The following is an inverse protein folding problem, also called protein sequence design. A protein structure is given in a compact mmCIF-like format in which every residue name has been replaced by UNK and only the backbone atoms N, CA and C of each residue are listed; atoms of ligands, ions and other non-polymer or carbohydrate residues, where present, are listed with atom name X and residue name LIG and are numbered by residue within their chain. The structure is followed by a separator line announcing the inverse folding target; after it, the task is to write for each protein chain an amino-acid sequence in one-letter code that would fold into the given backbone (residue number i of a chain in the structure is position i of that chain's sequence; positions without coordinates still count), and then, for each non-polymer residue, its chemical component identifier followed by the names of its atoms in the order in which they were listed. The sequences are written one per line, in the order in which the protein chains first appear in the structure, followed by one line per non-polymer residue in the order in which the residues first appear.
data_IF_498547908861
#
_entry.id   IF_498547908861
#
_cell.length_a   1.000
_cell.length_b   1.000
_cell.length_c   1.000
_cell.angle_alpha   90.00
_cell.angle_beta   90.00
_cell.angle_gamma   90.00
#
_symmetry.space_group_name_H-M   'P 1'
#
loop_
_entity.id
_entity.type
_entity.pdbx_description
1 polymer ?
#
# COMPACT_ATOMS: atom_id res chain seq x y z
N UNK A 1 33.89 10.30 -2.24
CA UNK A 1 33.08 8.99 -2.80
C UNK A 1 31.22 9.72 -2.53
N UNK A 2 30.90 9.00 -3.22
CA UNK A 2 29.36 9.64 -3.49
C UNK A 2 28.82 8.80 -1.87
N UNK A 3 28.10 9.53 -1.52
CA UNK A 3 26.70 8.90 -0.06
C UNK A 3 26.18 8.11 -0.80
N UNK A 4 26.38 6.62 -0.37
CA UNK A 4 25.13 5.66 -0.62
C UNK A 4 23.97 6.08 -0.10
N UNK A 5 22.97 5.98 -0.97
CA UNK A 5 21.75 6.19 -1.01
C UNK A 5 21.04 5.31 0.79
N UNK A 6 20.80 5.46 1.68
CA UNK A 6 20.20 4.50 2.52
C UNK A 6 18.36 5.03 3.08
N UNK A 7 17.57 4.27 2.94
CA UNK A 7 16.49 4.73 3.65
C UNK A 7 16.28 4.27 4.10
N UNK A 8 15.44 4.18 5.48
CA UNK A 8 15.15 4.29 6.59
C UNK A 8 13.24 3.96 6.96
N UNK A 9 12.84 3.09 7.30
CA UNK A 9 11.25 3.57 7.24
C UNK A 9 11.02 3.86 8.67
N UNK A 10 10.23 4.46 9.13
CA UNK A 10 9.82 5.16 10.66
C UNK A 10 8.57 5.27 10.74
N UNK A 11 7.85 4.65 11.78
CA UNK A 11 6.34 4.79 11.45
C UNK A 11 6.19 6.39 12.45
N UNK A 12 5.31 7.03 11.95
CA UNK A 12 4.56 7.97 12.64
C UNK A 12 4.64 7.88 14.69
N UNK A 13 4.12 7.07 14.98
CA UNK A 13 4.32 6.25 16.20
C UNK A 13 5.22 6.29 16.93
N UNK A 14 6.58 6.10 15.85
CA UNK A 14 7.90 6.18 17.03
C UNK A 14 8.26 7.62 16.97
N UNK A 15 7.96 8.41 15.75
CA UNK A 15 8.36 9.98 16.43
C UNK A 15 7.55 10.52 17.31
N UNK A 16 6.50 9.95 17.38
CA UNK A 16 5.62 10.29 18.31
C UNK A 16 5.61 10.09 20.16
N UNK A 17 6.40 8.98 19.74
CA UNK A 17 6.30 8.74 21.11
C UNK A 17 7.93 8.55 21.42
N UNK A 18 8.90 8.75 20.89
CA UNK A 18 10.06 9.03 21.50
C UNK A 18 11.17 10.49 20.78
N UNK A 19 9.89 11.33 20.22
CA UNK A 19 10.36 12.82 20.05
C UNK A 19 10.87 12.60 18.57
N UNK A 20 11.03 13.86 17.97
CA UNK A 20 11.47 14.11 16.68
C UNK A 20 12.99 14.02 16.61
N UNK A 21 13.39 14.72 17.79
CA UNK A 21 15.36 14.63 17.93
C UNK A 21 15.79 13.04 18.32
N UNK A 22 15.01 12.80 19.20
CA UNK A 22 15.92 10.96 18.99
C UNK A 22 15.82 10.43 17.89
N UNK A 23 14.59 10.42 17.55
CA UNK A 23 14.36 9.67 15.70
C UNK A 23 15.81 9.70 15.23
N UNK A 24 15.57 11.61 14.88
CA UNK A 24 16.74 11.80 13.57
C UNK A 24 18.49 11.49 14.20
N UNK A 25 18.94 11.89 15.77
CA UNK A 25 20.09 11.63 15.71
C UNK A 25 19.91 10.09 15.76
N UNK A 26 19.25 8.74 16.12
CA UNK A 26 19.13 7.55 15.77
C UNK A 26 19.65 7.60 14.01
N UNK A 27 18.47 8.30 13.32
CA UNK A 27 18.86 8.17 11.26
C UNK A 27 20.29 8.78 11.07
N UNK A 28 20.62 9.53 11.70
CA UNK A 28 21.70 10.34 11.58
C UNK A 28 22.84 9.11 12.15
N UNK A 29 23.43 8.83 13.22
CA UNK A 29 24.25 7.93 13.64
C UNK A 29 24.44 6.85 12.28
N UNK A 30 23.12 6.00 12.23
CA UNK A 30 23.43 4.85 11.32
C UNK A 30 23.30 5.32 9.70
N UNK A 31 23.82 6.35 9.35
CA UNK A 31 24.29 7.06 8.26
C UNK A 31 22.90 7.32 6.96
N UNK A 32 21.75 7.27 7.44
CA UNK A 32 20.40 7.13 6.58
C UNK A 32 20.58 8.94 5.71
N UNK A 33 19.90 8.82 4.66
CA UNK A 33 20.05 9.48 3.33
C UNK A 33 18.88 10.14 3.44
N UNK A 34 18.02 9.18 3.67
CA UNK A 34 16.41 8.96 3.65
C UNK A 34 15.53 8.42 4.61
N UNK A 35 14.43 9.12 4.75
CA UNK A 35 13.67 8.43 5.91
C UNK A 35 11.72 8.38 5.28
N UNK A 36 10.98 7.10 5.28
CA UNK A 36 10.04 7.17 4.76
C UNK A 36 9.12 7.00 5.91
N UNK A 37 7.85 7.86 6.21
CA UNK A 37 6.97 8.10 7.48
C UNK A 37 5.61 8.27 7.06
N UNK A 38 4.60 7.46 7.54
CA UNK A 38 3.06 8.13 7.35
C UNK A 38 2.47 9.32 7.79
N UNK A 39 1.68 9.74 7.16
CA UNK A 39 0.90 11.10 7.90
C UNK A 39 -0.26 10.93 8.58
N UNK A 40 0.33 10.03 9.33
CA UNK A 40 -0.70 10.29 10.91
C UNK A 40 -0.11 9.73 12.38
N UNK A 41 -0.25 10.26 13.22
CA UNK A 41 -0.84 9.80 14.30
C UNK A 41 -1.73 9.01 15.32
N UNK A 42 -0.75 8.33 16.78
CA UNK A 42 -1.62 7.33 17.49
C UNK A 42 -1.72 7.25 18.61
N UNK A 43 -2.31 7.11 18.98
CA UNK A 43 -2.12 6.78 20.72
C UNK A 43 -2.69 5.53 21.64
N UNK A 44 -1.98 5.36 22.59
CA UNK A 44 -2.46 3.89 23.25
C UNK A 44 -3.85 4.43 23.34
N UNK A 45 -4.86 2.91 23.52
CA UNK A 45 -6.46 2.85 22.98
C UNK A 45 -6.52 1.70 24.41
N UNK A 46 -7.96 1.95 24.93
CA UNK A 46 -8.61 0.41 25.97
C UNK A 46 -8.40 -0.24 24.72
N UNK A 47 -8.32 -1.93 25.63
CA UNK A 47 -8.62 -3.03 25.19
C UNK A 47 -9.38 -3.04 24.16
N UNK A 48 -9.91 -3.77 23.20
CA UNK A 48 -10.77 -4.09 22.19
C UNK A 48 -11.38 -2.54 21.20
N UNK A 49 -10.58 -1.34 21.44
CA UNK A 49 -10.47 -0.57 20.75
C UNK A 49 -9.82 0.05 19.68
N UNK A 50 -10.02 0.65 19.10
CA UNK A 50 -8.76 0.91 17.88
C UNK A 50 -8.12 -0.28 16.92
N UNK A 51 -7.12 -0.58 17.30
CA UNK A 51 -6.19 -1.63 16.26
C UNK A 51 -5.21 -2.60 17.35
N UNK A 52 -4.94 -3.34 17.67
CA UNK A 52 -4.00 -4.33 18.21
C UNK A 52 -2.78 -3.68 18.01
N UNK A 53 -1.56 -3.75 18.12
CA UNK A 53 -0.59 -3.80 17.51
C UNK A 53 0.58 -4.29 18.57
N UNK A 54 1.72 -5.30 17.70
CA UNK A 54 1.58 -5.49 16.22
C UNK A 54 0.19 -6.32 15.84
N UNK A 55 0.15 -6.46 14.73
CA UNK A 55 -1.39 -6.91 13.71
C UNK A 55 -1.01 -8.07 14.47
N UNK A 56 -2.36 -9.22 14.61
CA UNK A 56 -2.43 -10.50 14.46
C UNK A 56 -2.52 -11.08 13.78
N UNK A 57 -1.29 -11.37 13.00
CA UNK A 57 -1.24 -12.03 11.65
C UNK A 57 -1.85 -13.27 11.07
N UNK A 58 -3.25 -13.08 10.67
CA UNK A 58 -4.02 -14.34 10.43
C UNK A 58 -4.09 -15.65 11.45
N UNK A 59 -4.52 -14.86 12.89
CA UNK A 59 -4.36 -15.30 14.36
C UNK A 59 -2.97 -16.37 14.54
N UNK A 60 -2.19 -16.52 14.34
CA UNK A 60 -1.04 -17.13 14.28
C UNK A 60 0.61 -17.44 14.79
N UNK A 61 0.71 -16.19 15.38
CA UNK A 61 1.39 -15.86 16.10
C UNK A 61 1.80 -14.09 16.96
N UNK A 62 1.70 -14.53 17.89
CA UNK A 62 1.73 -13.13 19.17
C UNK A 62 3.77 -12.41 18.93
N UNK A 63 3.42 -11.45 17.72
CA UNK A 63 4.06 -10.57 17.37
C UNK A 63 4.30 -9.68 18.41
N UNK A 64 5.05 -9.29 19.31
CA UNK A 64 5.65 -8.12 20.47
C UNK A 64 6.45 -6.95 19.80
N UNK A 65 6.61 -5.77 19.56
CA UNK A 65 7.71 -5.06 19.49
C UNK A 65 9.06 -5.55 20.10
N UNK A 66 9.94 -5.45 19.71
CA UNK A 66 11.31 -5.58 19.79
C UNK A 66 11.78 -4.72 20.42
N UNK A 67 11.34 -3.54 20.08
CA UNK A 67 11.38 -2.02 20.10
C UNK A 67 10.38 -1.22 20.97
N UNK A 68 9.95 -0.97 22.30
CA UNK A 68 8.68 -0.67 22.72
C UNK A 68 8.32 0.36 21.99
N UNK A 69 6.53 0.60 21.75
CA UNK A 69 6.00 1.64 21.80
C UNK A 69 5.12 2.45 22.94
N UNK A 70 5.74 3.33 23.34
CA UNK A 70 5.04 3.81 24.62
C UNK A 70 4.99 3.40 25.45
N UNK A 71 6.54 2.78 25.82
CA UNK A 71 6.48 1.58 27.00
C UNK A 71 6.24 0.47 26.53
N UNK A 72 5.09 -0.16 25.96
CA UNK A 72 4.73 -1.39 25.84
C UNK A 72 5.22 -2.69 24.75
N UNK A 73 5.26 -3.69 24.74
CA UNK A 73 6.03 -4.17 23.80
C UNK A 73 4.21 -4.92 23.16
N UNK A 74 3.43 -4.85 23.06
CA UNK A 74 1.90 -4.61 22.59
C UNK A 74 1.01 -4.22 23.32
N UNK A 75 0.06 -3.10 22.30
CA UNK A 75 -1.21 -2.72 22.92
C UNK A 75 -1.99 -2.18 21.89
N UNK A 76 -2.81 -2.06 22.21
CA UNK A 76 -4.11 -1.38 21.42
C UNK A 76 -4.03 0.23 21.00
N UNK A 77 -4.04 0.28 19.92
CA UNK A 77 -3.66 1.99 19.20
C UNK A 77 -5.17 2.57 18.94
N UNK A 78 -4.95 4.08 18.77
CA UNK A 78 -5.94 4.60 18.06
C UNK A 78 -5.40 5.37 17.09
N UNK A 79 -5.79 5.89 15.92
CA UNK A 79 -5.12 6.54 15.04
C UNK A 79 -6.00 8.11 14.59
N UNK A 80 -5.33 9.49 14.12
CA UNK A 80 -5.57 10.58 13.43
C UNK A 80 -4.80 10.70 12.52
N UNK A 81 -5.31 11.48 11.40
CA UNK A 81 -4.16 11.88 10.77
C UNK A 81 -3.19 13.10 11.29
N UNK A 82 -1.99 13.31 10.94
CA UNK A 82 -1.52 14.18 11.74
C UNK A 82 -1.50 15.87 10.70
N UNK A 83 -2.77 16.33 10.24
CA UNK A 83 -2.87 17.45 10.08
C UNK A 83 -4.42 17.25 10.21
N UNK A 84 -5.12 18.32 9.70
CA UNK A 84 -6.84 18.88 9.21
C UNK A 84 -6.56 18.99 8.04
N UNK A 85 -7.19 17.67 7.50
CA UNK A 85 -7.33 17.83 5.49
C UNK A 85 -8.21 18.68 5.20
N UNK A 86 -7.81 19.11 4.13
CA UNK A 86 -8.96 20.60 3.72
C UNK A 86 -9.90 19.02 2.51
N UNK A 87 -11.06 19.57 2.81
CA UNK A 87 -12.41 19.08 2.22
C UNK A 87 -12.60 19.38 0.93
N UNK A 88 -11.52 20.43 0.05
CA UNK A 88 -12.09 21.41 -1.32
C UNK A 88 -11.48 20.45 -2.15
N UNK A 89 -9.74 19.72 -1.70
CA UNK A 89 -9.24 18.86 -2.68
C UNK A 89 -10.14 17.90 -3.30
N UNK A 90 -11.11 17.41 -2.65
CA UNK A 90 -11.48 15.89 -2.49
C UNK A 90 -13.49 16.24 -2.98
N UNK A 91 -13.78 17.64 -3.90
CA UNK A 91 -15.16 17.64 -3.87
C UNK A 91 -15.38 16.77 -5.18
N UNK A 92 -14.48 16.53 -6.55
CA UNK A 92 -14.17 16.22 -7.44
C UNK A 92 -14.30 14.23 -7.45
N UNK A 93 -14.10 13.98 -5.81
CA UNK A 93 -13.59 12.70 -5.66
C UNK A 93 -14.78 11.86 -4.87
N UNK A 94 -15.32 10.90 -5.58
CA UNK A 94 -16.55 10.30 -4.69
C UNK A 94 -15.63 9.84 -2.92
N UNK A 95 -14.27 9.63 -2.65
CA UNK A 95 -13.78 9.58 -1.58
C UNK A 95 -14.01 10.77 -0.88
N UNK A 96 -14.09 10.73 0.17
CA UNK A 96 -14.05 11.89 1.13
C UNK A 96 -12.83 11.80 2.00
N UNK A 97 -11.76 12.70 2.67
CA UNK A 97 -10.88 12.91 3.61
C UNK A 97 -10.63 12.14 4.30
N UNK A 98 -9.88 11.75 5.02
CA UNK A 98 -10.10 11.02 6.14
C UNK A 98 -10.10 12.20 7.43
N UNK A 99 -10.83 11.93 8.03
CA UNK A 99 -11.10 12.78 9.62
C UNK A 99 -10.30 13.13 10.21
N UNK A 100 -10.16 13.99 11.23
CA UNK A 100 -8.95 14.78 12.13
C UNK A 100 -10.24 14.43 13.17
N UNK A 101 -9.43 14.23 14.01
CA UNK A 101 -9.66 14.13 15.90
C UNK A 101 -9.10 14.57 16.77
N UNK A 102 -9.09 14.37 17.82
CA UNK A 102 -8.37 15.11 19.02
C UNK A 102 -6.82 14.91 18.79
N UNK A 103 -6.64 13.62 17.90
CA UNK A 103 -5.00 12.77 17.68
C UNK A 103 -4.64 14.23 16.90
N UNK A 104 -5.36 14.35 16.00
CA UNK A 104 -4.61 15.56 15.04
C UNK A 104 -4.95 16.69 16.09
N UNK A 105 -5.34 17.31 16.52
CA UNK A 105 -5.23 18.57 17.29
C UNK A 105 -4.21 18.90 18.38
N UNK A 106 -4.45 17.75 18.87
CA UNK A 106 -3.67 17.37 20.14
C UNK A 106 -1.57 16.90 19.87
N UNK A 107 -1.57 16.16 18.58
CA UNK A 107 -0.49 15.85 18.54
C UNK A 107 0.08 16.14 16.97
N UNK A 108 -0.66 16.25 16.14
CA UNK A 108 -0.66 16.20 14.28
C UNK A 108 0.90 17.04 14.24
N UNK A 109 1.29 18.14 14.92
CA UNK A 109 2.57 18.83 14.47
C UNK A 109 3.84 18.08 14.32
N UNK A 110 3.62 17.32 15.01
CA UNK A 110 4.62 16.46 15.47
C UNK A 110 5.36 15.95 13.92
N UNK A 111 4.61 15.23 13.24
CA UNK A 111 5.36 15.24 11.73
C UNK A 111 5.70 16.11 10.49
N UNK A 112 4.95 16.90 11.20
CA UNK A 112 5.59 18.59 10.66
C UNK A 112 6.66 19.42 10.64
N UNK A 113 6.88 18.59 12.17
CA UNK A 113 8.12 18.75 13.18
C UNK A 113 9.20 18.23 12.59
N UNK A 114 9.44 17.06 12.61
CA UNK A 114 10.01 15.92 11.88
C UNK A 114 10.42 16.14 10.38
N UNK A 115 9.56 16.72 9.72
CA UNK A 115 9.79 16.57 8.59
C UNK A 115 10.63 17.91 8.21
N UNK A 116 10.31 18.67 8.54
CA UNK A 116 11.38 20.22 8.77
C UNK A 116 12.65 19.73 8.91
N UNK A 117 12.82 19.26 10.70
CA UNK A 117 14.26 18.59 10.94
C UNK A 117 15.24 17.82 10.30
N UNK A 118 14.23 17.18 9.37
CA UNK A 118 15.00 16.12 8.76
C UNK A 118 15.78 16.40 7.43
N UNK A 119 14.41 17.55 6.45
CA UNK A 119 14.87 18.62 5.79
C UNK A 119 16.45 19.34 6.08
N UNK A 120 16.28 20.00 6.90
CA UNK A 120 17.84 20.93 7.56
C UNK A 120 18.66 19.92 7.77
N UNK A 121 18.63 19.16 7.79
CA UNK A 121 19.86 18.08 8.22
C UNK A 121 20.08 17.09 6.75
N UNK A 122 19.40 17.58 5.83
CA UNK A 122 19.52 17.05 4.58
C UNK A 122 19.48 15.65 4.28
N UNK A 123 18.30 15.25 5.10
CA UNK A 123 17.48 13.79 4.95
C UNK A 123 16.37 13.75 3.86
N UNK A 124 16.50 13.03 3.30
CA UNK A 124 15.15 12.97 2.26
C UNK A 124 13.78 12.71 3.38
N UNK A 125 12.50 13.03 3.07
CA UNK A 125 11.66 12.25 3.92
C UNK A 125 10.72 12.10 2.46
N UNK A 126 9.63 10.87 2.85
CA UNK A 126 8.71 10.49 1.77
C UNK A 126 7.61 10.19 2.80
N UNK A 127 6.70 10.44 2.12
CA UNK A 127 4.92 9.74 2.63
C UNK A 127 5.39 7.99 2.34
N UNK A 128 5.28 7.35 2.82
CA UNK A 128 4.46 5.97 2.60
C UNK A 128 3.14 5.97 2.74
N UNK A 129 2.37 5.69 1.71
CA UNK A 129 0.62 5.97 1.75
C UNK A 129 0.41 4.48 0.91
N UNK A 130 -1.00 4.11 0.93
CA UNK A 130 -1.51 3.29 0.32
C UNK A 130 -1.65 3.55 -1.46
N UNK A 131 -0.95 2.73 -1.98
CA UNK A 131 -1.26 3.12 -3.43
C UNK A 131 -2.62 3.18 -4.03
N UNK A 132 -3.52 2.31 -3.74
CA UNK A 132 -4.92 2.27 -3.83
C UNK A 132 -5.62 2.29 -2.47
N UNK A 133 -5.60 2.86 -1.41
CA UNK A 133 -6.27 2.86 -0.55
C UNK A 133 -6.97 3.85 -0.11
N UNK A 134 -8.63 4.27 -0.22
CA UNK A 134 -8.88 5.15 -0.27
C UNK A 134 -9.93 5.41 1.13
N UNK A 135 -9.80 6.33 1.97
CA UNK A 135 -10.86 6.39 2.97
C UNK A 135 -12.12 5.80 3.00
N UNK A 136 -12.19 4.97 3.71
CA UNK A 136 -13.90 4.05 3.10
C UNK A 136 -14.03 3.41 1.84
N UNK A 137 -13.30 2.56 1.84
CA UNK A 137 -13.27 1.99 0.09
C UNK A 137 -14.98 1.55 0.12
N UNK A 138 -15.60 1.68 -0.99
CA UNK A 138 -16.50 1.33 -1.72
C UNK A 138 -16.67 0.03 -1.77
N UNK A 139 -17.85 -0.72 -2.18
CA UNK A 139 -17.69 -2.02 -2.71
C UNK A 139 -17.62 -2.12 -4.03
N UNK A 140 -18.19 -1.52 -4.64
CA UNK A 140 -18.13 -1.22 -6.33
C UNK A 140 -16.38 -1.41 -6.96
N UNK A 141 -15.40 -0.49 -6.14
CA UNK A 141 -14.67 -0.15 -6.44
C UNK A 141 -13.48 -1.74 -6.06
N UNK A 142 -13.89 -2.47 -5.03
CA UNK A 142 -12.69 -3.28 -4.39
C UNK A 142 -12.97 -4.75 -5.83
N UNK A 143 -11.40 -5.04 -5.37
CA UNK A 143 -11.07 -5.95 -6.84
C UNK A 143 -12.13 -7.54 -6.61
N UNK A 144 -12.47 -8.07 -7.45
CA UNK A 144 -13.43 -9.20 -7.64
C UNK A 144 -12.36 -10.81 -8.02
N UNK A 145 -12.81 -11.72 -7.61
CA UNK A 145 -12.13 -12.84 -8.02
C UNK A 145 -12.86 -13.12 -9.00
N UNK A 146 -12.48 -14.20 -9.92
CA UNK A 146 -13.37 -14.42 -11.85
C UNK A 146 -14.26 -14.79 -11.25
N UNK A 147 -15.25 -15.25 -9.74
CA UNK A 147 -16.42 -15.58 -9.83
C UNK A 147 -17.54 -14.85 -10.08
N UNK A 148 -16.70 -13.10 -9.65
CA UNK A 148 -17.24 -12.18 -9.50
C UNK A 148 -17.53 -11.70 -7.62
N UNK A 149 -17.05 -12.58 -7.20
CA UNK A 149 -17.34 -12.09 -5.67
C UNK A 149 -15.78 -11.42 -4.95
N UNK A 150 -16.53 -10.58 -3.92
CA UNK A 150 -15.09 -10.35 -3.30
C UNK A 150 -14.41 -11.25 -2.57
N UNK A 151 -12.79 -11.01 -2.25
CA UNK A 151 -12.39 -11.87 -1.67
C UNK A 151 -12.66 -11.71 -0.12
N UNK A 152 -13.02 -12.55 0.27
CA UNK A 152 -13.01 -12.71 2.34
C UNK A 152 -11.99 -13.34 2.65
N UNK A 153 -12.07 -12.67 3.92
CA UNK A 153 -10.64 -12.24 4.38
C UNK A 153 -9.06 -11.77 4.16
N UNK A 154 -9.39 -10.76 3.27
CA UNK A 154 -8.83 -9.86 2.71
C UNK A 154 -7.67 -9.01 3.97
N UNK A 155 -6.30 -9.23 3.24
CA UNK A 155 -5.18 -8.40 4.82
C UNK A 155 -4.81 -7.35 4.49
N UNK A 156 -5.04 -6.73 2.86
CA UNK A 156 -4.97 -5.46 2.79
C UNK A 156 -6.15 -5.03 2.23
N UNK A 157 -7.04 -4.37 2.27
CA UNK A 157 -8.52 -3.60 1.85
C UNK A 157 -8.04 -2.20 0.82
N UNK A 158 -7.33 -2.83 0.11
CA UNK A 158 -6.71 -1.97 -1.70
C UNK A 158 -8.22 -1.66 -2.50
N UNK A 159 -8.55 -0.72 -3.16
CA UNK A 159 -9.20 -0.77 -4.21
C UNK A 159 -9.07 -1.69 -5.46
N UNK A 160 -9.58 -2.21 -6.41
CA UNK A 160 -9.01 -2.45 -7.88
C UNK A 160 -8.06 -0.99 -8.77
N UNK A 161 -7.27 -1.67 -9.30
CA UNK A 161 -6.19 -1.05 -9.71
C UNK A 161 -6.65 0.11 -11.06
N UNK A 162 -7.65 -0.26 -11.53
CA UNK A 162 -8.40 0.09 -12.93
C UNK A 162 -9.22 1.35 -12.23
N UNK A 163 -9.40 1.34 -11.13
CA UNK A 163 -10.65 2.42 -10.68
C UNK A 163 -10.55 3.98 -10.72
N UNK A 164 -10.66 4.30 -11.31
CA UNK A 164 -10.87 6.17 -11.71
C UNK A 164 -11.01 7.34 -10.59
N UNK A 165 -12.11 6.46 -9.63
CA UNK A 165 -12.41 6.85 -8.16
C UNK A 165 -11.58 7.05 -7.30
N UNK A 166 -10.92 6.13 -7.57
CA UNK A 166 -9.69 5.48 -6.26
C UNK A 166 -8.28 7.24 -6.96
N UNK A 167 -8.60 6.86 -8.28
CA UNK A 167 -7.35 7.56 -8.82
C UNK A 167 -8.07 9.09 -8.88
N UNK A 168 -9.22 9.80 -8.86
CA UNK A 168 -9.67 11.02 -7.89
C UNK A 168 -8.95 11.21 -6.50
N UNK A 169 -9.40 10.38 -5.77
CA UNK A 169 -8.97 10.23 -4.46
C UNK A 169 -7.22 10.15 -4.51
N UNK A 170 -6.18 9.66 -4.92
CA UNK A 170 -4.79 9.98 -4.67
C UNK A 170 -4.19 11.27 -5.05
N UNK A 171 -5.37 11.86 -6.41
CA UNK A 171 -4.97 13.13 -7.09
C UNK A 171 -5.08 13.95 -5.96
N UNK A 172 -6.59 14.10 -5.19
CA UNK A 172 -6.79 15.05 -3.87
C UNK A 172 -6.24 14.75 -2.70
N UNK A 173 -5.48 13.39 -2.51
CA UNK A 173 -4.61 13.17 -1.23
C UNK A 173 -3.29 13.39 -1.26
N UNK A 174 -2.63 13.62 -2.33
CA UNK A 174 -1.05 14.02 -3.22
C UNK A 174 -1.33 15.74 -2.66
N UNK A 175 -2.62 16.38 -3.18
CA UNK A 175 -2.82 17.57 -2.98
C UNK A 175 -2.80 18.15 -2.00
N UNK A 176 -3.44 17.48 -1.03
CA UNK A 176 -3.58 17.55 0.27
C UNK A 176 -2.69 17.46 1.50
N UNK A 177 -1.68 16.39 0.88
CA UNK A 177 -0.44 15.88 1.95
C UNK A 177 1.02 17.38 1.26
N UNK A 178 0.86 17.53 -0.54
CA UNK A 178 1.89 18.96 -0.69
C UNK A 178 1.30 20.02 0.08
N UNK A 179 0.00 20.45 0.14
CA UNK A 179 -0.26 21.44 0.66
C UNK A 179 0.09 21.59 2.54
N UNK A 180 -0.06 20.49 3.17
CA UNK A 180 0.27 20.68 4.30
C UNK A 180 1.59 20.23 5.00
N UNK A 181 2.45 19.85 3.59
CA UNK A 181 3.99 19.04 4.24
C UNK A 181 4.81 19.46 3.00
N UNK A 182 5.19 20.67 2.80
CA UNK A 182 5.84 21.06 1.34
C UNK A 182 7.49 20.58 1.56
N UNK A 183 7.76 20.37 2.26
CA UNK A 183 9.00 20.12 2.65
C UNK A 183 9.65 18.75 2.47
N UNK A 184 8.25 17.99 2.05
CA UNK A 184 8.72 16.43 1.52
C UNK A 184 9.91 16.25 0.43
N UNK A 185 10.48 15.51 0.26
CA UNK A 185 10.82 15.20 -1.09
C UNK A 185 10.28 14.51 -1.99
N UNK A 186 9.01 13.31 -1.60
CA UNK A 186 8.23 12.86 -2.47
C UNK A 186 7.15 11.94 -2.00
N UNK A 187 7.09 10.66 -2.52
CA UNK A 187 6.01 9.57 -1.90
C UNK A 187 6.79 8.67 -2.34
N UNK A 188 5.85 7.37 -1.56
CA UNK A 188 6.43 6.00 -1.50
C UNK A 188 5.18 5.24 -1.60
N UNK A 189 4.81 5.07 -2.54
CA UNK A 189 3.07 4.40 -2.15
C UNK A 189 3.42 2.96 -2.27
N UNK A 190 3.14 2.33 -0.97
CA UNK A 190 3.11 0.88 -0.50
C UNK A 190 2.07 -0.03 -1.46
N UNK A 191 2.66 -1.05 -1.56
CA UNK A 191 1.22 -2.34 -2.64
C UNK A 191 0.74 -1.52 -3.85
N UNK A 192 1.76 -0.50 -4.89
CA UNK A 192 0.95 -0.63 -6.44
C UNK A 192 0.78 -1.47 -7.28
N UNK A 193 0.70 -3.18 -6.59
CA UNK A 193 0.59 -4.25 -7.03
C UNK A 193 -0.81 -4.92 -6.64
N UNK A 194 -1.24 -5.64 -6.72
CA UNK A 194 -2.44 -6.37 -6.08
C UNK A 194 -1.83 -7.51 -4.79
N UNK A 195 -2.27 -7.20 -3.79
CA UNK A 195 -1.61 -7.92 -2.59
C UNK A 195 -1.92 -9.58 -2.66
N UNK A 196 -0.85 -10.49 -2.10
CA UNK A 196 -0.96 -11.94 -2.28
C UNK A 196 -0.78 -12.37 -0.84
N UNK A 197 -1.55 -11.79 0.67
CA UNK A 197 -0.98 -12.72 1.80
C UNK A 197 -2.04 -13.82 1.59
N UNK A 198 -3.36 -14.06 0.74
CA UNK A 198 -3.76 -15.41 0.82
C UNK A 198 -4.28 -15.62 -0.27
N UNK A 199 -4.18 -17.05 -0.55
CA UNK A 199 -4.44 -17.75 -1.86
C UNK A 199 -5.28 -17.03 -2.71
N UNK A 200 -6.66 -16.67 -2.12
CA UNK A 200 -7.61 -15.94 -2.36
C UNK A 200 -7.32 -14.24 -3.03
N UNK A 201 -6.63 -13.48 -2.39
CA UNK A 201 -5.75 -12.37 -2.97
C UNK A 201 -4.92 -12.31 -4.41
N UNK A 202 -4.20 -13.59 -4.46
CA UNK A 202 -3.60 -14.08 -5.40
C UNK A 202 -4.61 -13.87 -6.99
N UNK A 203 -5.83 -13.65 -6.91
CA UNK A 203 -6.92 -14.71 -7.68
C UNK A 203 -7.31 -12.88 -8.11
N UNK A 204 -7.56 -12.33 -7.35
CA UNK A 204 -8.16 -11.10 -7.25
C UNK A 204 -7.80 -9.89 -8.53
N UNK A 205 -8.72 -8.88 -9.06
CA UNK A 205 -8.27 -8.04 -10.22
C UNK A 205 -9.61 -8.57 -11.07
N UNK A 206 -10.84 -8.96 -11.11
CA UNK A 206 -11.51 -9.21 -11.76
C UNK A 206 -12.51 -8.67 -11.26
N UNK A 207 -13.54 -7.42 -12.28
CA UNK A 207 -14.09 -6.75 -12.34
C UNK A 207 -15.08 -5.85 -13.31
N UNK A 208 -15.74 -5.03 -13.43
CA UNK A 208 -15.79 -4.37 -14.45
C UNK A 208 -15.20 -3.33 -14.93
N UNK A 209 -14.50 -2.81 -13.73
CA UNK A 209 -13.51 -1.83 -14.49
C UNK A 209 -12.30 -2.44 -14.80
N UNK A 210 -11.64 -3.31 -14.37
CA UNK A 210 -10.68 -3.74 -14.75
C UNK A 210 -11.08 -4.44 -16.02
N UNK A 211 -12.33 -4.85 -16.08
CA UNK A 211 -12.89 -5.57 -17.46
C UNK A 211 -12.61 -4.52 -19.03
N UNK A 212 -13.68 -3.58 -18.94
CA UNK A 212 -13.25 -2.45 -19.25
C UNK A 212 -11.94 -1.77 -19.84
N UNK A 213 -10.76 -1.48 -18.74
CA UNK A 213 -9.72 -1.60 -19.03
C UNK A 213 -8.50 -2.64 -20.06
N UNK A 214 -9.11 -3.93 -19.77
CA UNK A 214 -8.56 -5.01 -20.29
C UNK A 214 -8.81 -4.77 -21.58
N UNK A 215 -10.23 -4.79 -22.05
CA UNK A 215 -10.61 -4.62 -23.31
C UNK A 215 -10.14 -3.56 -24.29
N UNK A 216 -10.23 -2.46 -24.16
CA UNK A 216 -9.48 -1.08 -24.35
C UNK A 216 -8.25 -1.55 -24.55
N UNK A 217 -7.72 -1.97 -23.91
CA UNK A 217 -6.21 -2.68 -24.34
C UNK A 217 -5.62 -4.02 -25.02
N UNK A 218 -6.73 -4.28 -25.55
CA UNK A 218 -7.03 -5.90 -26.68
C UNK A 218 -6.44 -6.96 -25.65
N UNK A 219 -6.68 -6.92 -24.34
CA UNK A 219 -6.34 -7.93 -23.75
C UNK A 219 -7.90 -9.40 -24.03
N UNK A 220 -7.99 -10.30 -23.99
CA UNK A 220 -8.78 -11.59 -24.21
C UNK A 220 -9.37 -11.51 -22.76
N UNK A 221 -10.59 -10.74 -22.34
CA UNK A 221 -10.44 -10.59 -20.80
C UNK A 221 -11.42 -11.80 -19.91
N UNK A 222 -12.51 -12.45 -21.95
CA UNK A 222 -13.25 -13.50 -21.38
C UNK A 222 -12.28 -14.62 -21.38
N UNK A 223 -11.33 -15.19 -21.97
CA UNK A 223 -10.27 -15.90 -22.30
C UNK A 223 -9.52 -16.20 -20.73
N UNK A 224 -9.41 -15.20 -20.59
CA UNK A 224 -8.35 -15.07 -19.03
C UNK A 224 -9.11 -15.26 -17.78
N UNK A 225 -10.59 -14.64 -17.82
CA UNK A 225 -11.32 -14.78 -16.62
C UNK A 225 -11.64 -16.17 -16.59
N UNK A 226 -11.81 -16.86 -17.60
CA UNK A 226 -12.09 -18.50 -17.48
C UNK A 226 -11.26 -19.32 -16.94
N UNK A 227 -9.78 -18.98 -17.62
CA UNK A 227 -8.78 -20.02 -17.03
C UNK A 227 -8.52 -19.60 -15.83
N UNK A 228 -8.38 -17.90 -15.36
CA UNK A 228 -7.67 -18.34 -13.93
C UNK A 228 -9.28 -18.74 -12.93
N UNK A 229 -10.50 -18.52 -13.86
CA UNK A 229 -11.50 -19.16 -12.84
C UNK A 229 -11.71 -20.89 -12.44
N UNK A 230 -11.04 -21.59 -13.86
CA UNK A 230 -10.49 -22.80 -13.47
C UNK A 230 -9.50 -22.92 -12.69
N UNK A 231 -8.15 -22.25 -12.95
CA UNK A 231 -7.25 -22.60 -12.27
C UNK A 231 -7.55 -22.39 -10.52
N UNK A 232 -8.45 -21.06 -9.77
CA UNK A 232 -8.78 -21.08 -8.40
C UNK A 232 -10.05 -21.95 -8.00
N UNK A 233 -10.44 -22.16 -8.81
CA UNK A 233 -11.40 -23.72 -8.26
C UNK A 233 -10.71 -25.23 -8.01
N UNK A 234 -9.73 -25.55 -9.42
CA UNK A 234 -8.73 -26.58 -8.77
C UNK A 234 -7.46 -26.63 -7.44
N UNK A 235 -7.42 -25.39 -7.13
CA UNK A 235 -6.36 -24.66 -6.68
C UNK A 235 -7.06 -24.92 -4.96
N UNK A 236 -8.89 -24.65 -4.79
CA UNK A 236 -8.96 -24.37 -3.84
C UNK A 236 -10.12 -25.74 -3.73
N UNK A 237 -9.34 -26.96 -3.99
CA UNK A 237 -10.01 -27.80 -3.66
C UNK A 237 -10.41 -28.99 -4.79
N UNK A 238 -10.26 -28.70 -6.42
CA UNK A 238 -10.67 -30.22 -7.34
C UNK A 238 -8.78 -30.95 -7.46
N UNK A 239 -7.96 -30.16 -6.42
CA UNK A 239 -6.48 -31.17 -7.09
C UNK A 239 -6.84 -33.06 -6.77
N UNK A 240 -6.49 -33.57 -7.95
CA UNK A 240 -6.26 -34.91 -7.56
C UNK A 240 -4.87 -35.15 -7.04
N UNK A 241 -4.87 -36.32 -6.90
CA UNK A 241 -3.53 -37.03 -6.45
C UNK A 241 -2.83 -37.18 -7.48
N UNK A 242 -3.36 -37.59 -8.89
CA UNK A 242 -2.49 -37.88 -10.06
C UNK A 242 -1.73 -36.51 -10.67
N UNK A 243 -3.00 -35.13 -10.36
CA UNK A 243 -2.85 -33.58 -10.76
C UNK A 243 -0.80 -33.53 -9.62
N UNK A 244 -1.48 -34.01 -8.13
CA UNK A 244 -0.13 -33.53 -7.59
C UNK A 244 1.66 -34.37 -8.08
N UNK A 245 1.39 -35.41 -8.52
CA UNK A 245 2.09 -36.52 -8.36
C UNK A 245 2.77 -35.65 -9.78
N UNK A 246 1.97 -35.54 -10.82
CA UNK A 246 2.59 -34.23 -11.76
C UNK A 246 3.19 -33.24 -11.80
N UNK A 247 2.37 -32.45 -10.87
CA UNK A 247 3.32 -31.34 -10.14
C UNK A 247 4.97 -31.41 -10.00
N UNK A 248 4.47 -32.67 -8.72
CA UNK A 248 6.06 -33.00 -8.19
C UNK A 248 6.98 -33.66 -9.08
N UNK A 249 6.93 -34.13 -10.44
CA UNK A 249 8.14 -34.69 -11.65
C UNK A 249 8.66 -33.50 -12.19
N UNK A 250 7.70 -32.36 -13.05
CA UNK A 250 7.78 -31.64 -13.42
C UNK A 250 8.58 -30.05 -12.76
N UNK A 251 10.02 -29.74 -13.84
CA UNK A 251 10.30 -28.80 -13.32
C UNK A 251 9.57 -27.17 -13.56
N UNK A 252 9.46 -26.38 -12.55
CA UNK A 252 8.10 -25.44 -13.47
C UNK A 252 8.84 -24.57 -14.15
N UNK A 253 8.09 -23.88 -15.42
CA UNK A 253 8.81 -23.47 -16.63
C UNK A 253 7.15 -22.27 -16.60
N UNK A 254 7.62 -21.20 -16.51
CA UNK A 254 6.58 -20.25 -17.06
C UNK A 254 6.14 -20.26 -18.98
N UNK A 255 6.78 -20.74 -19.59
CA UNK A 255 6.47 -20.89 -20.54
C UNK A 255 5.31 -22.22 -20.85
N UNK A 256 5.69 -23.39 -19.80
CA UNK A 256 4.69 -24.58 -20.17
C UNK A 256 2.92 -23.76 -19.28
N UNK A 257 2.95 -22.76 -18.77
CA UNK A 257 1.53 -22.51 -18.27
C UNK A 257 0.84 -21.80 -19.29
N UNK A 258 -0.59 -22.39 -19.95
CA UNK A 258 -1.86 -21.48 -20.82
C UNK A 258 -1.56 -20.18 -21.41
N UNK A 259 -1.60 -19.99 -22.61
CA UNK A 259 -1.47 -18.60 -22.69
C UNK A 259 -2.20 -17.31 -21.93
N UNK A 260 -3.55 -18.07 -21.54
CA UNK A 260 -4.66 -17.14 -21.05
C UNK A 260 -3.66 -16.64 -19.40
N UNK A 261 -3.32 -17.61 -18.85
CA UNK A 261 -2.39 -17.56 -17.82
C UNK A 261 -1.27 -16.66 -17.71
N UNK A 262 -0.46 -16.83 -19.07
CA UNK A 262 0.38 -15.93 -19.08
C UNK A 262 0.09 -14.39 -19.16
N UNK A 263 -1.24 -13.95 -20.37
CA UNK A 263 -2.09 -13.34 -20.19
C UNK A 263 -2.65 -12.68 -18.89
N UNK A 264 -3.40 -13.36 -18.06
CA UNK A 264 -3.29 -12.45 -16.15
C UNK A 264 -2.26 -11.51 -16.01
N UNK A 265 -1.01 -12.48 -16.08
CA UNK A 265 0.16 -12.14 -15.10
C UNK A 265 0.78 -10.66 -16.23
N UNK A 266 0.60 -10.56 -17.49
CA UNK A 266 0.45 -9.80 -17.77
C UNK A 266 -0.51 -8.27 -17.72
N UNK A 267 -2.01 -8.79 -17.70
CA UNK A 267 -2.65 -8.31 -17.05
C UNK A 267 -2.61 -7.19 -15.56
N UNK A 268 -2.33 -8.46 -14.81
CA UNK A 268 -1.90 -7.60 -13.34
C UNK A 268 -0.54 -6.40 -13.64
N UNK A 269 0.82 -7.40 -14.01
CA UNK A 269 1.65 -6.27 -14.22
C UNK A 269 1.21 -5.42 -14.96
N UNK A 270 0.74 -4.48 -15.79
CA UNK A 270 -0.04 -3.60 -16.58
C UNK A 270 -0.85 -2.35 -16.14
N UNK A 271 -2.00 -3.41 -15.17
CA UNK A 271 -2.35 -2.84 -14.19
C UNK A 271 -1.61 -1.93 -12.95
N UNK A 272 -1.09 -2.71 -12.58
CA UNK A 272 0.44 -1.89 -11.21
C UNK A 272 0.79 -0.88 -12.73
N UNK A 273 1.83 -0.93 -13.36
CA UNK A 273 2.05 -0.28 -14.11
C UNK A 273 1.85 0.90 -14.22
N UNK A 274 1.17 0.81 -15.22
CA UNK A 274 -0.39 1.95 -15.53
C UNK A 274 -0.80 2.92 -13.85
N UNK A 275 -1.37 2.39 -12.66
CA UNK A 275 -1.53 2.84 -11.75
C UNK A 275 -0.17 3.65 -11.17
N UNK A 276 1.08 3.38 -11.58
CA UNK A 276 2.37 3.86 -11.19
C UNK A 276 2.53 5.23 -12.14
N UNK A 277 2.60 5.03 -12.96
CA UNK A 277 2.32 6.12 -14.21
C UNK A 277 1.58 7.16 -13.55
N UNK A 278 -0.05 6.91 -13.49
CA UNK A 278 -1.12 7.87 -12.78
C UNK A 278 -0.40 8.74 -11.86
N UNK A 279 0.37 7.72 -10.34
CA UNK A 279 1.04 8.18 -9.25
C UNK A 279 2.06 9.66 -10.07
N UNK A 280 3.02 9.40 -11.45
CA UNK A 280 3.67 9.73 -11.66
C UNK A 280 2.88 11.00 -11.63
N UNK A 281 1.98 11.14 -12.84
CA UNK A 281 1.12 12.20 -13.61
C UNK A 281 0.75 13.24 -12.29
N UNK A 282 0.16 12.59 -10.99
CA UNK A 282 -0.03 13.38 -10.03
C UNK A 282 0.85 14.03 -9.58
N UNK A 283 2.16 13.46 -9.32
CA UNK A 283 3.58 14.50 -8.99
C UNK A 283 3.82 15.49 -9.47
N UNK A 284 3.86 15.20 -10.66
CA UNK A 284 3.99 16.28 -11.87
C UNK A 284 3.56 17.45 -11.98
N UNK A 285 1.76 17.13 -11.48
CA UNK A 285 0.94 18.17 -11.97
C UNK A 285 1.01 18.63 -10.26
N UNK A 286 1.09 18.42 -9.14
CA UNK A 286 1.52 18.69 -7.55
C UNK A 286 2.99 19.32 -7.59
N UNK A 287 4.28 19.14 -7.48
CA UNK A 287 5.00 19.68 -7.49
C UNK A 287 5.99 18.58 -8.64
N UNK A 288 6.54 18.77 -9.92
CA UNK A 288 7.02 17.97 -10.59
C UNK A 288 8.68 17.80 -10.16
N UNK A 289 9.08 18.32 -8.54
CA UNK A 289 10.35 17.92 -8.60
C UNK A 289 10.26 17.04 -7.18
N UNK A 290 8.89 16.43 -6.89
CA UNK A 290 8.67 15.24 -5.99
C UNK A 290 8.98 14.20 -6.68
N UNK A 291 10.12 13.08 -5.61
CA UNK A 291 10.09 11.92 -6.07
C UNK A 291 9.09 10.54 -5.87
N UNK A 292 9.05 9.84 -7.17
CA UNK A 292 8.16 8.79 -6.64
C UNK A 292 9.06 7.19 -6.51
N UNK A 293 9.00 6.76 -5.62
CA UNK A 293 9.81 5.92 -4.78
C UNK A 293 8.88 4.50 -4.82
N UNK A 294 8.25 4.04 -6.05
CA UNK A 294 8.06 2.94 -5.65
C UNK A 294 8.66 1.65 -5.31
N UNK A 295 7.91 1.37 -4.05
CA UNK A 295 8.77 -0.61 -3.96
C UNK A 295 7.46 -1.45 -4.00
N UNK A 296 7.97 -2.75 -5.04
CA UNK A 296 7.24 -3.63 -4.86
C UNK A 296 7.60 -4.74 -4.42
N UNK A 297 7.35 -5.74 -4.35
CA UNK A 297 7.98 -7.30 -3.30
C UNK A 297 9.46 -7.00 -4.43
N UNK A 298 10.03 -7.25 -3.62
CA UNK A 298 11.45 -7.19 -4.23
C UNK A 298 11.30 -8.75 -4.93
N UNK A 299 12.14 -8.82 -6.37
CA UNK A 299 12.27 -9.98 -7.01
C UNK A 299 12.69 -11.11 -6.23
N UNK A 300 12.84 -12.15 -6.40
CA UNK A 300 13.56 -12.95 -5.79
C UNK A 300 14.87 -12.95 -6.06
N UNK A 301 15.91 -12.85 -5.08
CA UNK A 301 16.50 -13.29 -5.33
C UNK A 301 17.56 -14.55 -5.98
N UNK A 302 17.19 -14.08 -7.08
CA UNK A 302 18.51 -15.25 -8.20
C UNK A 302 19.52 -14.08 -8.73
N UNK A 303 20.63 -15.04 -8.78
CA UNK A 303 21.73 -14.31 -9.27
C UNK A 303 21.77 -14.91 -10.50
#
# INVERSE_FOLDING_TARGET
MAQRFLGITVLGDYILSEGTESVLNNLKRVGATAVATNPTVTAPAEEGSGSFQPPIDAGSSPRVFDRPLFGKTALWVRGGTSYPPNAEYYKDSPYPPRKANDLTEAHGAVIGEFIRSAAQEGIKVYFQVGAAQPSGLRDEDRPQLPNGEIPQNRVADIANLASQAMRAYNRAYVQDLVAAYPDISGFRPDWPEFPCYTLGECFQGFGPQTESWAKERGFDYAAIREAVGQLDKTLHGELTNSQWESLLADSFDLNSIPQSLQDWLRLKRELSSDLLADWRDILNIANPNLELSANAFMPNYTD
#
